data_IF_541368694828
#
_entry.id   IF_541368694828
#
_cell.length_a   1.000
_cell.length_b   1.000
_cell.length_c   1.000
_cell.angle_alpha   90.00
_cell.angle_beta   90.00
_cell.angle_gamma   90.00
#
_symmetry.space_group_name_H-M   'P 1'
#
loop_
_entity.id
_entity.type
_entity.pdbx_description
1 polymer ?
#
# COMPACT_ATOMS: atom_id res chain seq x y z
N UNK A 1 -22.99 -16.90 3.99
CA UNK A 1 -21.43 -17.18 3.37
C UNK A 1 -20.88 -16.46 2.76
N UNK A 2 -20.61 -14.51 2.94
CA UNK A 2 -20.17 -13.36 1.88
C UNK A 2 -18.74 -13.70 1.27
N UNK A 3 -18.87 -14.14 0.08
CA UNK A 3 -17.44 -14.20 -0.18
C UNK A 3 -16.70 -12.82 -0.04
N UNK A 4 -15.65 -12.61 0.27
CA UNK A 4 -14.68 -11.34 0.58
C UNK A 4 -14.16 -11.10 -0.64
N UNK A 5 -14.97 -10.25 -1.41
CA UNK A 5 -14.35 -10.40 -2.82
C UNK A 5 -13.31 -9.63 -2.76
N UNK A 6 -11.77 -10.56 -3.02
CA UNK A 6 -10.74 -9.37 -3.28
C UNK A 6 -10.67 -9.46 -4.34
N UNK A 7 -10.98 -7.63 -4.24
CA UNK A 7 -10.50 -6.82 -5.58
C UNK A 7 -9.27 -7.02 -5.71
N UNK A 8 -8.84 -7.77 -6.86
CA UNK A 8 -7.68 -7.96 -7.62
C UNK A 8 -7.67 -6.93 -8.83
N UNK A 9 -7.48 -5.70 -7.98
CA UNK A 9 -7.42 -4.52 -8.67
C UNK A 9 -5.78 -4.47 -9.59
N UNK A 10 -6.06 -4.39 -10.86
CA UNK A 10 -5.73 -4.59 -11.68
C UNK A 10 -4.17 -3.16 -11.94
N UNK A 11 -3.27 -4.27 -12.05
CA UNK A 11 -1.94 -2.97 -12.35
C UNK A 11 -2.58 -1.52 -12.80
N UNK A 12 -3.25 -1.65 -14.20
CA UNK A 12 -3.74 0.07 -14.63
C UNK A 12 -4.67 0.62 -13.67
N UNK A 13 -5.42 -0.21 -12.94
CA UNK A 13 -6.13 0.14 -12.47
C UNK A 13 -5.55 0.94 -11.29
N UNK A 14 -4.68 0.51 -10.43
CA UNK A 14 -3.92 0.94 -9.15
C UNK A 14 -2.89 2.04 -9.61
N UNK A 15 -2.41 2.26 -10.97
CA UNK A 15 -1.95 2.88 -11.46
C UNK A 15 -2.81 4.57 -11.71
N UNK A 16 -3.74 4.45 -12.61
CA UNK A 16 -5.29 5.72 -12.39
C UNK A 16 -5.67 6.17 -11.31
N UNK A 17 -5.65 5.43 -10.51
CA UNK A 17 -6.24 5.64 -9.15
C UNK A 17 -5.20 6.39 -7.70
N UNK A 18 -3.72 5.31 -8.28
CA UNK A 18 -2.71 6.17 -7.65
C UNK A 18 -2.67 8.05 -7.77
N UNK A 19 -3.16 8.10 -9.49
CA UNK A 19 -2.62 9.57 -10.02
C UNK A 19 -4.00 10.38 -9.03
N UNK A 20 -5.14 9.97 -9.11
CA UNK A 20 -6.46 10.78 -8.65
C UNK A 20 -6.60 11.22 -6.93
N UNK A 21 -5.94 10.31 -6.57
CA UNK A 21 -6.01 9.95 -4.74
C UNK A 21 -4.29 10.91 -4.26
N UNK A 22 -3.75 11.38 -5.13
CA UNK A 22 -2.57 12.03 -4.55
C UNK A 22 -2.54 12.17 -3.50
N UNK A 23 -1.97 11.66 -2.04
CA UNK A 23 -1.69 12.52 -0.64
C UNK A 23 -0.84 13.66 -0.60
N UNK A 24 -1.92 14.73 -0.16
CA UNK A 24 -1.42 16.16 -0.06
C UNK A 24 -1.94 16.53 1.51
N UNK A 25 -1.13 17.55 1.91
CA UNK A 25 -1.11 18.00 2.88
C UNK A 25 -2.41 18.59 3.49
N UNK A 26 -3.63 18.08 2.22
CA UNK A 26 -5.20 18.72 2.93
C UNK A 26 -6.02 17.65 3.03
N UNK A 27 -5.67 16.20 2.23
CA UNK A 27 -6.56 15.04 2.31
C UNK A 27 -5.92 13.88 2.79
N UNK A 28 -5.50 13.83 3.87
CA UNK A 28 -4.64 12.79 4.99
C UNK A 28 -5.84 11.69 4.93
N UNK A 29 -7.21 12.19 5.93
CA UNK A 29 -8.02 11.84 6.11
C UNK A 29 -8.53 10.84 5.25
N UNK A 30 -9.13 11.02 4.41
CA UNK A 30 -9.55 10.66 2.79
C UNK A 30 -8.36 9.53 2.38
N UNK A 31 -7.97 9.90 2.39
CA UNK A 31 -6.38 9.09 1.37
C UNK A 31 -6.30 7.73 2.54
N UNK A 32 -6.11 7.70 3.76
CA UNK A 32 -6.18 6.94 4.64
C UNK A 32 -7.27 5.96 4.78
N UNK A 33 -8.26 6.26 5.33
CA UNK A 33 -9.99 5.38 4.25
C UNK A 33 -9.81 4.87 3.33
N UNK A 34 -9.45 5.48 2.23
CA UNK A 34 -9.27 4.94 1.27
C UNK A 34 -8.09 3.45 1.22
N UNK A 35 -6.70 3.65 1.37
CA UNK A 35 -5.90 3.00 1.70
C UNK A 35 -6.59 1.92 3.12
N UNK A 36 -6.89 1.94 3.51
CA UNK A 36 -7.75 1.09 4.41
C UNK A 36 -8.51 0.30 4.28
N UNK A 37 -9.35 0.73 3.37
CA UNK A 37 -10.68 -0.08 2.65
C UNK A 37 -10.00 -0.79 1.53
N UNK A 38 -8.82 -0.62 0.71
CA UNK A 38 -8.33 -1.07 -0.28
C UNK A 38 -7.80 -2.33 -0.27
N UNK A 39 -6.36 -1.86 1.05
CA UNK A 39 -5.15 -2.82 1.79
C UNK A 39 -5.91 -3.88 2.87
N UNK A 40 -7.38 -4.08 3.29
CA UNK A 40 -7.21 -4.67 3.81
C UNK A 40 -6.51 -5.87 3.85
N UNK A 41 -5.57 -6.43 4.26
CA UNK A 41 -4.57 -7.76 4.09
C UNK A 41 -4.13 -8.41 6.04
N UNK A 42 -4.24 -9.31 6.04
CA UNK A 42 -3.79 -10.04 7.23
C UNK A 42 -2.54 -10.50 6.89
N UNK A 43 -1.46 -9.88 7.96
CA UNK A 43 0.20 -10.25 8.17
C UNK A 43 0.17 -12.13 8.56
N UNK A 44 0.61 -12.94 7.26
CA UNK A 44 0.95 -14.51 7.77
C UNK A 44 2.21 -14.29 8.95
N UNK A 45 1.69 -15.80 9.86
CA UNK A 45 3.45 -15.73 10.80
C UNK A 45 4.34 -15.97 9.68
N UNK A 46 5.26 -15.91 10.01
CA UNK A 46 6.31 -16.02 9.50
C UNK A 46 7.33 -17.75 9.22
N UNK A 47 6.53 -18.35 9.83
CA UNK A 47 6.76 -19.88 9.40
C UNK A 47 5.73 -20.43 8.56
N UNK A 48 4.54 -19.48 7.82
CA UNK A 48 3.90 -20.04 7.00
C UNK A 48 4.25 -20.02 5.62
N UNK A 49 4.10 -20.92 4.59
CA UNK A 49 4.98 -21.05 3.43
C UNK A 49 4.21 -20.20 2.33
N UNK A 50 3.16 -19.54 3.09
CA UNK A 50 2.77 -18.20 2.26
C UNK A 50 3.11 -16.83 2.31
N UNK A 51 3.94 -16.47 3.33
CA UNK A 51 4.72 -15.71 3.78
C UNK A 51 5.60 -14.79 2.52
N UNK A 52 6.14 -15.33 2.24
CA UNK A 52 7.28 -15.39 1.16
C UNK A 52 6.21 -14.48 -0.21
N UNK A 53 4.96 -15.08 -0.58
CA UNK A 53 4.74 -14.81 -1.09
C UNK A 53 3.30 -13.35 -0.98
N UNK A 54 3.18 -13.13 0.17
CA UNK A 54 2.52 -11.94 0.94
C UNK A 54 3.91 -11.13 1.01
N UNK A 55 5.10 -11.23 1.02
CA UNK A 55 5.82 -10.17 1.55
C UNK A 55 6.28 -9.41 0.36
N UNK A 56 6.51 -10.04 -0.91
CA UNK A 56 6.62 -10.17 -2.35
C UNK A 56 5.63 -8.86 -2.64
N UNK A 57 4.26 -9.29 -2.52
CA UNK A 57 2.73 -8.45 -2.66
C UNK A 57 2.89 -7.45 -1.89
N UNK A 58 3.71 -7.19 -0.30
CA UNK A 58 3.44 -6.26 0.21
C UNK A 58 4.58 -4.89 0.06
N UNK A 59 5.27 -5.27 -0.39
CA UNK A 59 6.36 -4.56 -1.01
C UNK A 59 6.03 -3.84 -2.24
N UNK A 60 4.82 -4.40 -3.50
CA UNK A 60 4.58 -3.89 -4.41
C UNK A 60 3.46 -2.84 -3.98
N UNK A 61 2.59 -3.45 -2.83
CA UNK A 61 1.71 -2.44 -1.96
C UNK A 61 2.93 -1.41 -1.61
N UNK A 62 3.77 -1.73 -1.07
CA UNK A 62 4.78 -0.14 -0.25
C UNK A 62 5.07 0.88 -1.46
N UNK A 63 5.48 0.07 -2.82
CA UNK A 63 5.60 1.12 -4.08
C UNK A 63 4.27 1.44 -4.32
N UNK A 64 3.63 1.32 -4.37
CA UNK A 64 1.70 1.85 -5.08
C UNK A 64 1.80 3.07 -3.72
N UNK A 65 2.11 2.80 -2.71
CA UNK A 65 2.00 3.53 -1.30
C UNK A 65 2.55 5.08 -1.79
N UNK A 66 3.97 5.01 -2.13
CA UNK A 66 4.78 6.27 -1.88
C UNK A 66 4.28 6.53 -3.35
N UNK A 67 4.19 6.36 -4.28
CA UNK A 67 3.67 6.45 -5.72
C UNK A 67 2.16 7.20 -5.47
N UNK A 68 1.57 7.39 -4.84
CA UNK A 68 0.46 7.64 -4.16
C UNK A 68 0.61 9.13 -3.41
N UNK A 69 1.58 9.50 -3.16
CA UNK A 69 2.30 10.67 -2.14
C UNK A 69 2.65 11.94 -3.31
N UNK A 70 2.62 12.77 -2.66
CA UNK A 70 3.49 14.01 -3.10
C UNK A 70 4.82 14.00 -3.10
N UNK A 71 5.84 14.05 -4.18
CA UNK A 71 6.90 13.82 -3.79
C UNK A 71 7.94 14.71 -2.24
N UNK A 72 7.18 15.50 -1.92
CA UNK A 72 7.51 16.21 -0.27
C UNK A 72 7.43 15.14 0.61
N UNK A 73 6.36 14.98 0.41
CA UNK A 73 5.48 13.85 1.43
C UNK A 73 6.49 12.10 1.34
N UNK A 74 6.18 11.82 0.18
CA UNK A 74 6.77 10.42 -0.29
C UNK A 74 8.61 10.14 0.27
N UNK A 75 9.29 11.48 -0.02
CA UNK A 75 10.92 11.62 0.27
C UNK A 75 11.13 11.61 1.82
N UNK A 76 10.17 12.12 2.84
CA UNK A 76 10.27 11.33 4.37
C UNK A 76 10.09 10.25 4.45
N UNK A 77 9.27 9.46 4.20
CA UNK A 77 8.72 7.64 4.11
C UNK A 77 9.66 6.78 3.40
N UNK A 78 10.32 7.51 2.42
CA UNK A 78 10.76 6.31 1.38
C UNK A 78 12.59 6.46 2.27
N UNK A 79 13.22 6.95 3.21
CA UNK A 79 13.88 7.31 3.95
C UNK A 79 14.30 6.55 4.98
N UNK A 80 12.85 6.30 5.55
CA UNK A 80 12.23 5.97 7.05
C UNK A 80 12.52 4.39 7.06
N UNK A 81 11.61 3.81 5.89
CA UNK A 81 11.93 2.24 5.64
C UNK A 81 13.41 2.05 5.08
N UNK A 82 14.20 2.45 5.13
CA UNK A 82 15.42 2.23 5.34
C UNK A 82 16.35 2.43 6.58
N UNK A 83 16.00 2.75 7.28
CA UNK A 83 16.32 2.76 9.26
C UNK A 83 16.03 1.64 9.62
N UNK A 84 15.36 0.47 9.52
CA UNK A 84 15.03 -0.55 9.79
C UNK A 84 16.08 -1.98 9.51
N UNK A 85 17.12 -1.46 9.21
CA UNK A 85 18.55 -2.08 8.74
C UNK A 85 19.73 -1.93 8.97
N UNK A 86 19.99 -1.26 10.45
CA UNK A 86 21.16 -0.97 11.39
C UNK A 86 21.18 -1.71 12.39
#
# INVERSE_FOLDING_TARGET
>A
MAEDKVITLGHNELSNLVSSYRLNDRNYLQWAQYIRTTFKRKHPPKDDPKFEAWDDEDSLIMICLWNSMTPKISRNYMFYSFVHEI
#
